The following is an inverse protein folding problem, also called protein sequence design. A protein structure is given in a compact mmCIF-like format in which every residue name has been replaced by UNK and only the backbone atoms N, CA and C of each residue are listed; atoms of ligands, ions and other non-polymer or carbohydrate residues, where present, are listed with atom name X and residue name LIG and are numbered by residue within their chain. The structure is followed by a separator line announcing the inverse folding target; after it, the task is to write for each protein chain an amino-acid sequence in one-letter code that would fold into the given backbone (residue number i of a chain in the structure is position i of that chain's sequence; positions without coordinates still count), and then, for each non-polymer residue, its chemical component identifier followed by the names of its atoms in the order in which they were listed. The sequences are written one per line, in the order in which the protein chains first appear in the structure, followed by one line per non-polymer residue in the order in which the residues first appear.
data_IF_625227698100
#
_entry.id   IF_625227698100
#
_cell.length_a   1.000
_cell.length_b   1.000
_cell.length_c   1.000
_cell.angle_alpha   90.00
_cell.angle_beta   90.00
_cell.angle_gamma   90.00
#
_symmetry.space_group_name_H-M   'P 1'
#
loop_
_entity.id
_entity.type
_entity.pdbx_description
1 polymer ?
#
# COMPACT_ATOMS: atom_id res chain seq x y z
N UNK A 1 -85.58 29.44 -40.17
CA UNK A 1 -84.40 29.11 -38.68
C UNK A 1 -84.76 27.75 -38.29
N UNK A 2 -83.71 26.99 -38.14
CA UNK A 2 -83.75 25.24 -37.57
C UNK A 2 -84.02 24.41 -38.86
N UNK A 3 -83.02 23.89 -39.11
CA UNK A 3 -82.76 22.15 -39.72
C UNK A 3 -82.67 21.38 -38.26
N UNK A 4 -83.45 20.25 -38.47
CA UNK A 4 -83.48 19.28 -38.03
C UNK A 4 -83.32 17.52 -38.49
N UNK A 5 -81.83 17.30 -37.95
CA UNK A 5 -81.53 16.45 -38.82
C UNK A 5 -81.99 14.99 -38.32
N UNK A 6 -81.83 13.78 -39.84
CA UNK A 6 -82.32 12.70 -40.01
C UNK A 6 -80.94 12.18 -39.84
N UNK A 7 -80.46 11.14 -38.85
CA UNK A 7 -81.13 9.23 -39.55
C UNK A 7 -79.68 8.56 -38.75
N UNK A 8 -80.35 7.22 -38.41
CA UNK A 8 -80.27 5.94 -38.32
C UNK A 8 -79.02 5.17 -37.62
N UNK A 9 -79.42 3.92 -37.63
CA UNK A 9 -78.62 3.23 -36.71
C UNK A 9 -77.90 2.23 -37.89
N UNK A 10 -76.67 1.74 -37.36
CA UNK A 10 -75.39 1.25 -38.16
C UNK A 10 -75.80 -0.55 -37.14
N UNK A 11 -75.80 -1.54 -38.62
CA UNK A 11 -75.59 -3.12 -38.00
C UNK A 11 -74.03 -3.35 -38.01
N UNK A 12 -73.42 -3.94 -37.45
CA UNK A 12 -71.97 -4.60 -37.47
C UNK A 12 -71.63 -5.16 -38.99
N UNK A 13 -70.89 -4.80 -39.13
CA UNK A 13 -70.03 -5.57 -40.48
C UNK A 13 -69.21 -6.88 -39.62
N UNK A 14 -69.23 -8.27 -40.38
CA UNK A 14 -68.80 -9.36 -39.95
C UNK A 14 -67.32 -9.28 -40.78
N UNK A 15 -65.93 -9.06 -39.85
CA UNK A 15 -64.76 -9.04 -40.49
C UNK A 15 -64.27 -10.28 -41.69
N UNK A 16 -63.76 -9.88 -42.79
CA UNK A 16 -63.61 -10.84 -43.97
C UNK A 16 -62.09 -11.49 -43.45
N UNK A 17 -62.03 -12.85 -44.57
CA UNK A 17 -61.34 -13.85 -44.74
C UNK A 17 -59.81 -13.43 -44.76
N UNK A 18 -59.82 -12.17 -44.88
CA UNK A 18 -58.24 -11.56 -45.14
C UNK A 18 -57.79 -11.10 -43.61
N UNK A 19 -58.69 -10.45 -42.64
CA UNK A 19 -58.72 -10.47 -41.52
C UNK A 19 -57.86 -11.81 -40.46
N UNK A 20 -59.01 -12.68 -40.99
CA UNK A 20 -58.56 -13.84 -40.19
C UNK A 20 -57.41 -14.59 -40.18
N UNK A 21 -56.97 -14.79 -41.28
CA UNK A 21 -55.82 -15.45 -41.69
C UNK A 21 -54.41 -14.12 -40.99
N UNK A 22 -54.64 -12.89 -41.63
CA UNK A 22 -53.51 -11.77 -40.18
C UNK A 22 -53.55 -12.16 -39.17
N UNK A 23 -54.43 -12.74 -38.17
CA UNK A 23 -54.50 -12.82 -37.12
C UNK A 23 -53.89 -14.08 -36.75
N UNK A 24 -54.43 -15.17 -37.53
CA UNK A 24 -53.46 -16.63 -37.39
C UNK A 24 -52.31 -16.49 -37.62
N UNK A 25 -51.99 -15.63 -39.28
CA UNK A 25 -50.23 -15.52 -39.06
C UNK A 25 -49.65 -14.35 -37.38
N UNK A 26 -50.15 -13.73 -37.27
CA UNK A 26 -49.76 -12.91 -36.17
C UNK A 26 -49.53 -13.96 -34.82
N UNK A 27 -50.63 -14.50 -34.91
CA UNK A 27 -50.88 -15.91 -33.51
C UNK A 27 -49.40 -16.73 -33.81
N UNK A 28 -49.32 -17.16 -35.02
CA UNK A 28 -48.24 -18.18 -34.72
C UNK A 28 -47.04 -17.44 -34.65
N UNK A 29 -46.57 -16.16 -35.18
CA UNK A 29 -45.56 -15.25 -34.92
C UNK A 29 -45.33 -15.11 -33.33
N UNK A 30 -46.28 -14.58 -32.95
CA UNK A 30 -46.07 -14.68 -31.55
C UNK A 30 -46.21 -16.00 -30.29
N UNK A 31 -46.79 -17.33 -30.75
CA UNK A 31 -46.15 -18.41 -30.26
C UNK A 31 -44.79 -19.22 -30.63
N UNK A 32 -44.17 -18.39 -32.03
CA UNK A 32 -42.72 -18.95 -32.23
C UNK A 32 -42.03 -18.09 -31.48
N UNK A 33 -41.89 -16.68 -30.88
CA UNK A 33 -41.48 -15.91 -30.41
C UNK A 33 -41.73 -15.94 -29.01
N UNK A 34 -42.78 -16.63 -28.49
CA UNK A 34 -42.63 -17.09 -27.32
C UNK A 34 -42.46 -18.47 -27.10
N UNK A 35 -42.43 -19.34 -28.07
CA UNK A 35 -41.52 -20.44 -27.78
C UNK A 35 -39.98 -20.43 -27.93
N UNK A 36 -40.09 -19.14 -28.39
CA UNK A 36 -37.99 -19.08 -28.34
C UNK A 36 -37.51 -18.62 -27.67
N UNK A 37 -38.44 -17.05 -26.90
CA UNK A 37 -37.83 -16.57 -25.47
C UNK A 37 -37.92 -17.32 -23.67
N UNK A 38 -39.17 -18.56 -23.95
CA UNK A 38 -38.95 -19.83 -23.11
C UNK A 38 -37.73 -20.98 -23.17
N UNK A 39 -37.35 -20.56 -24.41
CA UNK A 39 -36.49 -21.63 -24.50
C UNK A 39 -34.61 -21.16 -24.71
N UNK A 40 -34.69 -19.63 -24.85
CA UNK A 40 -33.47 -18.65 -24.54
C UNK A 40 -33.63 -18.27 -22.90
N UNK A 41 -34.64 -18.86 -22.01
CA UNK A 41 -34.64 -18.59 -20.27
C UNK A 41 -34.27 -19.39 -19.67
N UNK A 42 -34.78 -20.91 -20.55
CA UNK A 42 -33.94 -22.29 -19.97
C UNK A 42 -32.69 -22.32 -19.93
N UNK A 43 -32.06 -21.89 -21.36
CA UNK A 43 -30.76 -22.26 -20.87
C UNK A 43 -29.47 -21.12 -20.52
N UNK A 44 -30.71 -20.18 -20.07
CA UNK A 44 -29.87 -19.02 -19.09
C UNK A 44 -30.09 -19.43 -17.64
N UNK A 45 -30.88 -20.32 -17.36
CA UNK A 45 -30.93 -21.05 -16.10
C UNK A 45 -30.39 -22.10 -15.88
N UNK A 46 -29.45 -22.76 -16.56
CA UNK A 46 -28.53 -23.60 -16.65
C UNK A 46 -27.61 -22.91 -15.78
N UNK A 47 -27.38 -22.14 -15.07
CA UNK A 47 -25.99 -21.93 -14.18
C UNK A 47 -25.14 -23.10 -14.23
N UNK A 48 -23.97 -23.14 -14.59
CA UNK A 48 -22.97 -23.97 -14.43
C UNK A 48 -23.35 -24.52 -13.01
N UNK A 49 -23.77 -26.15 -12.46
CA UNK A 49 -23.62 -26.14 -11.08
C UNK A 49 -22.22 -26.06 -10.71
N UNK A 50 -21.98 -25.30 -9.86
CA UNK A 50 -20.95 -25.06 -8.96
C UNK A 50 -20.18 -26.51 -8.92
N UNK A 51 -19.11 -26.21 -9.31
CA UNK A 51 -18.04 -27.83 -9.08
C UNK A 51 -17.92 -27.64 -7.60
N UNK A 52 -17.84 -28.87 -7.52
CA UNK A 52 -18.23 -28.44 -5.36
C UNK A 52 -16.14 -28.84 -5.07
N UNK A 53 -16.27 -27.37 -4.85
CA UNK A 53 -14.62 -26.88 -4.76
C UNK A 53 -14.40 -27.68 -3.90
N UNK A 54 -13.27 -28.73 -3.76
CA UNK A 54 -12.53 -29.85 -3.03
C UNK A 54 -12.75 -28.69 -1.62
N UNK A 55 -13.56 -29.52 -0.32
CA UNK A 55 -13.88 -28.18 0.94
C UNK A 55 -12.23 -28.22 1.41
N UNK A 56 -11.09 -29.02 1.16
CA UNK A 56 -9.81 -29.30 1.33
C UNK A 56 -9.05 -28.45 0.75
N UNK A 57 -9.11 -27.84 -0.23
CA UNK A 57 -8.70 -26.39 -1.16
C UNK A 57 -9.02 -25.58 -1.43
N UNK A 58 -8.99 -24.62 -0.75
CA UNK A 58 -9.16 -23.20 -0.92
C UNK A 58 -8.78 -22.35 -1.83
N UNK A 59 -9.65 -21.34 -1.70
CA UNK A 59 -9.18 -20.74 -3.28
C UNK A 59 -7.83 -19.46 -2.82
N UNK A 60 -6.85 -19.86 -3.72
CA UNK A 60 -5.90 -18.53 -3.65
C UNK A 60 -6.14 -17.30 -3.63
N UNK A 61 -5.95 -16.47 -2.92
CA UNK A 61 -6.20 -14.72 -2.81
C UNK A 61 -4.43 -14.35 -2.98
N UNK A 62 -4.57 -12.72 -3.25
CA UNK A 62 -4.12 -11.77 -3.29
C UNK A 62 -3.28 -11.86 -2.16
N UNK A 63 -1.81 -11.32 -1.85
CA UNK A 63 -1.69 -10.65 -0.66
C UNK A 63 -0.31 -9.87 -0.89
N UNK A 64 -0.29 -8.52 -0.35
CA UNK A 64 0.81 -7.51 -0.22
C UNK A 64 1.51 -8.40 0.51
N UNK A 65 3.30 -8.48 -0.22
CA UNK A 65 4.34 -9.00 0.61
C UNK A 65 5.64 -7.60 0.23
N UNK A 66 5.13 -6.76 0.12
CA UNK A 66 5.77 -5.45 0.05
C UNK A 66 5.21 -3.69 -0.63
N UNK A 67 5.21 -3.13 0.56
CA UNK A 67 4.69 -1.92 0.55
C UNK A 67 5.75 -0.53 0.44
N UNK A 68 5.08 0.77 0.00
CA UNK A 68 6.01 1.89 0.25
C UNK A 68 5.17 2.89 0.45
N UNK A 69 4.89 3.91 1.28
CA UNK A 69 4.23 5.14 1.75
C UNK A 69 3.97 6.06 0.39
N UNK A 70 3.11 6.31 -0.16
CA UNK A 70 3.44 7.53 -1.74
C UNK A 70 3.41 8.84 -0.30
N UNK A 71 4.26 9.85 -1.39
CA UNK A 71 4.44 11.35 -1.05
C UNK A 71 4.75 11.60 -2.25
N UNK A 72 4.19 13.12 -2.16
CA UNK A 72 4.70 13.72 -3.02
C UNK A 72 6.32 14.22 -2.86
N UNK A 73 6.82 14.37 -3.98
CA UNK A 73 8.13 14.31 -3.73
C UNK A 73 8.67 15.91 -3.53
N UNK A 74 8.99 16.12 -2.49
CA UNK A 74 9.65 17.66 -1.98
C UNK A 74 11.25 17.75 -2.71
N UNK A 75 11.35 18.96 -2.88
CA UNK A 75 12.44 19.49 -4.17
C UNK A 75 13.62 19.08 -4.29
N UNK A 76 14.03 18.58 -3.14
CA UNK A 76 15.45 18.62 -2.32
C UNK A 76 15.23 16.76 -2.71
N UNK A 77 14.47 15.89 -2.96
CA UNK A 77 14.05 14.87 -3.21
C UNK A 77 13.63 14.11 -4.45
N UNK A 78 13.82 15.64 -5.51
CA UNK A 78 13.48 14.91 -6.93
C UNK A 78 14.72 14.52 -7.47
N UNK A 79 14.82 13.49 -8.58
CA UNK A 79 15.54 12.73 -9.43
C UNK A 79 16.53 13.73 -9.81
N UNK A 80 18.30 13.83 -9.42
CA UNK A 80 18.80 14.79 -9.75
C UNK A 80 18.92 14.80 -11.10
N UNK A 81 19.65 15.97 -11.71
CA UNK A 81 19.81 16.69 -13.14
C UNK A 81 20.72 14.89 -13.62
N UNK A 82 20.07 14.57 -14.65
CA UNK A 82 19.46 15.51 -15.51
C UNK A 82 17.74 14.83 -15.55
N UNK A 83 17.62 14.29 -14.90
CA UNK A 83 16.67 13.50 -14.67
C UNK A 83 15.18 13.88 -14.25
N UNK A 84 15.10 15.64 -13.84
CA UNK A 84 14.84 16.27 -13.52
C UNK A 84 14.47 18.15 -14.30
N UNK A 85 13.50 18.18 -15.57
CA UNK A 85 13.64 19.39 -16.03
C UNK A 85 13.09 20.34 -15.35
N UNK A 86 12.28 21.44 -16.32
CA UNK A 86 11.66 22.67 -15.84
C UNK A 86 10.40 22.28 -15.52
N UNK A 87 9.93 21.36 -16.58
CA UNK A 87 8.34 21.13 -16.52
C UNK A 87 7.89 19.27 -16.98
N UNK A 88 8.84 18.66 -16.50
CA UNK A 88 8.68 17.20 -17.26
C UNK A 88 9.47 17.38 -15.94
N UNK A 89 10.01 15.83 -15.34
CA UNK A 89 10.72 14.37 -14.76
C UNK A 89 10.52 13.04 -15.41
N UNK A 90 11.80 12.50 -15.14
CA UNK A 90 12.28 10.94 -15.99
C UNK A 90 11.77 11.32 -17.57
N UNK A 91 12.43 11.88 -18.10
CA UNK A 91 12.37 11.74 -19.80
C UNK A 91 13.12 11.29 -19.97
N UNK A 92 13.13 9.94 -20.99
CA UNK A 92 14.23 8.88 -21.30
C UNK A 92 14.89 8.39 -20.22
N UNK A 93 14.05 7.72 -19.63
CA UNK A 93 14.64 7.83 -18.17
C UNK A 93 14.65 6.52 -17.91
N UNK A 94 15.70 4.89 -17.48
CA UNK A 94 15.27 4.24 -16.76
C UNK A 94 15.42 4.31 -15.30
N UNK A 95 14.37 3.64 -14.71
CA UNK A 95 14.72 3.79 -13.07
C UNK A 95 14.52 2.22 -13.07
N UNK A 96 15.26 1.49 -12.33
CA UNK A 96 16.33 0.55 -11.32
C UNK A 96 15.84 0.81 -10.02
N UNK A 97 15.17 -0.24 -9.21
CA UNK A 97 14.86 0.07 -7.62
C UNK A 97 14.81 -1.73 -7.27
N UNK A 98 15.55 -1.59 -6.30
CA UNK A 98 15.74 -2.69 -5.24
C UNK A 98 14.56 -2.54 -4.31
N UNK A 99 13.37 -4.32 -4.05
CA UNK A 99 12.38 -4.17 -2.44
C UNK A 99 12.76 -5.36 -2.18
N UNK A 100 12.71 -5.03 -0.69
CA UNK A 100 12.39 -6.93 -0.27
C UNK A 100 11.50 -7.21 -0.12
N UNK A 101 10.93 -8.32 -0.39
CA UNK A 101 9.67 -9.11 -0.21
C UNK A 101 9.77 -10.15 1.04
N UNK A 102 8.51 -9.92 1.52
CA UNK A 102 8.02 -10.34 2.72
C UNK A 102 7.91 -12.01 2.44
N UNK A 103 6.55 -12.30 2.41
CA UNK A 103 6.36 -13.88 1.78
C UNK A 103 6.82 -14.23 0.34
N UNK A 104 6.89 -15.47 -0.36
CA UNK A 104 7.18 -15.36 -1.95
C UNK A 104 5.82 -16.46 -2.28
N UNK A 105 6.01 -16.12 -3.65
CA UNK A 105 5.04 -16.89 -4.40
C UNK A 105 5.64 -17.53 -5.77
N UNK A 106 4.44 -18.46 -6.42
CA UNK A 106 4.79 -18.33 -8.13
C UNK A 106 4.15 -17.12 -8.58
N UNK A 107 3.42 -16.27 -8.19
CA UNK A 107 2.92 -15.15 -9.04
C UNK A 107 2.73 -14.30 -8.58
N UNK A 108 3.46 -13.11 -9.26
CA UNK A 108 3.02 -12.00 -8.68
C UNK A 108 2.94 -11.09 -9.46
N UNK A 109 2.29 -9.75 -8.84
CA UNK A 109 1.73 -8.37 -9.54
C UNK A 109 2.64 -7.32 -8.94
N UNK A 110 2.31 -6.48 -9.77
CA UNK A 110 2.97 -5.10 -8.97
C UNK A 110 2.08 -4.21 -9.47
N UNK A 111 2.44 -2.55 -8.39
CA UNK A 111 1.67 -1.45 -8.04
C UNK A 111 2.58 -0.32 -8.65
N UNK A 112 1.97 0.29 -9.03
CA UNK A 112 2.41 1.63 -9.85
C UNK A 112 1.30 2.97 -9.41
N UNK A 113 1.86 4.26 -8.67
CA UNK A 113 1.29 5.14 -8.12
C UNK A 113 1.39 6.21 -8.83
N UNK A 114 0.31 7.04 -9.51
CA UNK A 114 0.31 8.46 -9.70
C UNK A 114 -0.65 9.05 -8.69
N UNK A 115 -0.25 8.65 -7.34
CA UNK A 115 -1.76 9.48 -6.07
C UNK A 115 -1.28 10.78 -6.53
N UNK A 116 -0.20 11.50 -6.47
CA UNK A 116 -0.07 12.90 -6.16
C UNK A 116 0.28 13.57 -7.66
N UNK A 117 0.46 12.85 -9.06
CA UNK A 117 0.86 13.65 -10.17
C UNK A 117 -0.71 13.97 -10.59
N UNK A 118 -0.29 15.44 -11.05
CA UNK A 118 -1.21 16.21 -11.87
C UNK A 118 -1.93 15.87 -12.84
N UNK A 119 -0.29 15.15 -14.27
CA UNK A 119 -0.68 14.66 -15.35
C UNK A 119 -0.55 13.43 -15.41
N UNK A 120 -1.07 12.41 -16.75
CA UNK A 120 -0.85 11.08 -16.54
C UNK A 120 0.53 10.43 -16.68
N UNK A 121 0.61 9.22 -15.78
CA UNK A 121 2.36 8.70 -15.85
C UNK A 121 2.17 7.79 -16.84
N UNK A 122 2.86 7.90 -18.22
CA UNK A 122 3.23 6.31 -19.24
C UNK A 122 4.61 6.12 -18.67
N UNK A 123 3.75 4.50 -17.85
CA UNK A 123 4.72 3.86 -18.62
C UNK A 123 5.32 2.54 -19.63
N UNK A 124 6.12 2.99 -20.36
CA UNK A 124 6.41 2.83 -21.22
C UNK A 124 7.00 0.99 -21.43
N UNK A 125 8.12 0.79 -20.27
CA UNK A 125 7.90 -0.84 -20.48
C UNK A 125 8.63 -1.24 -18.51
N UNK A 126 8.40 -1.98 -18.23
CA UNK A 126 8.51 -2.63 -16.61
C UNK A 126 9.23 -4.24 -17.38
N UNK A 127 10.21 -4.30 -16.04
CA UNK A 127 10.79 -5.14 -16.21
C UNK A 127 11.19 -5.75 -14.61
N UNK A 128 11.16 -6.83 -14.40
CA UNK A 128 11.37 -7.47 -12.89
C UNK A 128 12.56 -9.00 -13.24
N UNK A 129 13.41 -8.58 -12.20
CA UNK A 129 14.82 -9.78 -11.87
C UNK A 129 14.81 -10.09 -10.59
N UNK A 130 15.92 -10.99 -10.19
CA UNK A 130 16.14 -11.10 -8.75
C UNK A 130 17.86 -10.01 -9.32
N UNK A 131 18.30 -9.23 -8.22
CA UNK A 131 19.15 -8.49 -8.10
C UNK A 131 20.37 -9.08 -7.89
N UNK A 132 21.63 -9.16 -8.76
CA UNK A 132 23.11 -10.12 -8.23
C UNK A 132 23.34 -10.29 -7.22
N UNK A 133 23.68 -11.58 -6.88
CA UNK A 133 23.94 -12.09 -5.97
C UNK A 133 22.99 -11.82 -4.64
N UNK A 134 21.65 -11.81 -5.08
CA UNK A 134 20.59 -11.45 -3.87
C UNK A 134 20.90 -10.36 -3.68
N UNK A 135 21.45 -9.14 -3.21
CA UNK A 135 22.06 -7.81 -2.98
C UNK A 135 20.94 -6.65 -2.80
N UNK A 136 20.94 -5.80 -2.23
CA UNK A 136 20.11 -4.79 -2.06
C UNK A 136 20.38 -3.23 -2.80
N UNK A 137 20.17 -3.37 -3.86
CA UNK A 137 20.20 -2.00 -4.32
C UNK A 137 21.77 -2.04 -5.01
N UNK A 138 21.98 -3.05 -5.49
CA UNK A 138 22.90 -3.03 -7.09
C UNK A 138 22.36 -2.84 -8.10
N UNK A 139 23.16 -2.47 -9.33
CA UNK A 139 22.61 -2.14 -10.26
C UNK A 139 22.32 -3.33 -11.31
N UNK A 140 23.13 -4.66 -10.93
CA UNK A 140 22.80 -5.45 -11.33
C UNK A 140 22.00 -6.59 -11.57
N UNK A 141 21.52 -7.33 -12.08
CA UNK A 141 20.37 -8.48 -12.28
C UNK A 141 21.19 -9.68 -12.45
N UNK A 142 20.76 -10.72 -11.59
CA UNK A 142 21.18 -12.36 -11.95
C UNK A 142 20.57 -12.75 -13.71
N UNK A 143 21.39 -13.18 -14.53
CA UNK A 143 21.45 -13.94 -15.27
C UNK A 143 19.93 -14.59 -15.49
N UNK A 144 19.27 -14.48 -16.78
CA UNK A 144 18.42 -15.41 -17.28
C UNK A 144 16.81 -15.25 -15.82
N UNK A 145 16.59 -14.48 -15.24
CA UNK A 145 16.04 -14.41 -14.22
C UNK A 145 14.94 -13.04 -14.86
N UNK A 146 15.14 -12.45 -15.56
CA UNK A 146 14.52 -10.64 -16.08
C UNK A 146 13.15 -11.17 -16.70
N UNK A 147 12.58 -10.68 -16.08
CA UNK A 147 10.76 -10.94 -17.12
C UNK A 147 10.11 -9.25 -17.19
N UNK A 148 9.39 -9.39 -18.28
CA UNK A 148 8.42 -8.73 -18.80
C UNK A 148 7.33 -8.40 -18.36
N UNK A 149 6.95 -7.37 -17.27
CA UNK A 149 5.82 -7.08 -16.82
C UNK A 149 4.62 -6.25 -17.62
N UNK A 150 3.67 -6.95 -18.20
CA UNK A 150 2.47 -6.63 -18.38
C UNK A 150 1.15 -5.65 -17.78
N UNK A 151 0.34 -4.91 -18.95
CA UNK A 151 -0.88 -4.42 -18.53
C UNK A 151 -2.05 -4.69 -19.31
N UNK A 152 -2.90 -5.59 -18.86
CA UNK A 152 -3.99 -5.92 -20.27
C UNK A 152 -3.18 -6.59 -21.29
N UNK A 153 -2.29 -7.28 -21.18
CA UNK A 153 -1.38 -7.62 -22.32
C UNK A 153 -0.60 -7.28 -23.16
N UNK A 154 -0.25 -5.84 -22.45
CA UNK A 154 0.21 -4.60 -23.10
C UNK A 154 1.65 -4.29 -22.77
N UNK A 155 2.86 -4.15 -23.11
CA UNK A 155 4.03 -4.14 -21.93
C UNK A 155 4.26 -2.42 -21.48
N UNK A 156 3.06 -1.65 -21.95
CA UNK A 156 3.26 -0.23 -21.81
C UNK A 156 1.76 0.16 -21.00
N UNK A 157 1.65 0.73 -20.35
CA UNK A 157 0.17 1.89 -19.70
C UNK A 157 0.54 3.34 -19.21
N UNK A 158 -0.55 3.73 -19.17
CA UNK A 158 -0.44 5.41 -18.66
C UNK A 158 -1.56 4.98 -17.17
N UNK A 159 -0.64 5.54 -16.52
CA UNK A 159 -1.85 5.44 -14.78
C UNK A 159 -2.19 7.24 -14.82
N UNK A 160 -3.77 7.22 -14.78
CA UNK A 160 -4.17 8.41 -14.77
C UNK A 160 -3.95 9.69 -13.54
N UNK A 161 -3.93 10.66 -13.69
CA UNK A 161 -3.72 11.51 -12.51
C UNK A 161 -4.31 11.27 -11.76
N UNK A 162 -3.80 11.27 -10.61
CA UNK A 162 -4.19 10.60 -8.79
C UNK A 162 -5.04 9.19 -8.50
N UNK A 163 -4.04 8.62 -9.84
CA UNK A 163 -4.96 6.91 -9.93
C UNK A 163 -3.20 6.12 -9.61
N UNK A 164 -3.99 4.98 -9.24
CA UNK A 164 -2.78 3.64 -9.44
C UNK A 164 -3.26 2.71 -10.22
N UNK A 165 -2.29 1.46 -10.99
CA UNK A 165 -2.53 0.68 -11.88
C UNK A 165 -1.48 -0.82 -11.33
N UNK A 166 -2.44 -1.57 -11.47
CA UNK A 166 -2.22 -3.00 -10.99
C UNK A 166 -1.49 -3.38 -12.27
N UNK A 167 -0.34 -4.51 -12.11
CA UNK A 167 0.14 -4.93 -13.58
C UNK A 167 -0.68 -6.56 -13.96
N UNK A 168 -0.68 -7.16 -15.34
CA UNK A 168 -1.59 -8.38 -15.21
C UNK A 168 -0.38 -9.28 -14.29
N UNK A 169 -0.82 -10.43 -13.83
CA UNK A 169 0.08 -11.58 -13.39
C UNK A 169 1.02 -12.10 -13.96
N UNK A 170 2.10 -12.19 -13.03
CA UNK A 170 3.44 -12.54 -13.72
C UNK A 170 3.42 -14.13 -12.98
N UNK A 171 4.15 -15.13 -13.90
CA UNK A 171 4.64 -16.21 -13.25
C UNK A 171 6.53 -15.91 -13.15
N UNK A 172 6.26 -15.81 -11.91
CA UNK A 172 8.34 -15.87 -11.21
C UNK A 172 8.31 -16.33 -9.79
N UNK A 173 8.80 -17.09 -9.57
CA UNK A 173 9.45 -17.97 -8.62
C UNK A 173 10.20 -17.15 -7.57
N UNK A 174 9.40 -16.19 -6.96
CA UNK A 174 9.65 -15.22 -5.55
C UNK A 174 9.80 -16.28 -4.21
N UNK A 175 10.74 -16.39 -3.56
CA UNK A 175 11.19 -17.06 -2.45
C UNK A 175 10.70 -15.52 -1.36
N UNK A 176 10.55 -16.36 -0.10
CA UNK A 176 10.50 -15.16 0.98
C UNK A 176 11.17 -14.15 1.33
N UNK A 177 11.69 -13.50 1.58
CA UNK A 177 12.55 -12.11 2.20
C UNK A 177 13.77 -12.10 1.12
N UNK A 178 13.66 -12.34 -0.37
CA UNK A 178 14.05 -12.00 -1.25
C UNK A 178 14.25 -10.62 -1.79
N UNK A 179 15.33 -10.12 -2.08
CA UNK A 179 15.34 -8.82 -3.27
C UNK A 179 15.01 -9.33 -4.30
N UNK A 180 13.85 -7.91 -4.92
CA UNK A 180 13.62 -8.23 -6.01
C UNK A 180 13.98 -6.97 -7.07
N UNK A 181 14.26 -6.50 -8.02
CA UNK A 181 14.66 -5.73 -8.76
C UNK A 181 13.34 -5.64 -9.75
N UNK A 182 13.06 -3.87 -9.69
CA UNK A 182 11.99 -3.76 -10.37
C UNK A 182 12.58 -2.06 -11.47
N UNK A 183 12.63 -2.67 -13.23
CA UNK A 183 13.08 -1.41 -13.81
C UNK A 183 12.12 -1.37 -14.45
N UNK A 184 11.86 0.10 -14.25
CA UNK A 184 10.96 0.86 -15.47
C UNK A 184 11.47 2.06 -16.24
N UNK A 185 10.81 1.71 -17.18
CA UNK A 185 11.46 2.80 -18.16
C UNK A 185 10.16 4.13 -18.72
N UNK A 186 10.34 5.43 -18.65
CA UNK A 186 9.50 6.28 -19.43
C UNK A 186 10.52 7.17 -20.38
N UNK A 187 9.74 6.68 -21.43
CA UNK A 187 10.27 7.68 -22.45
C UNK A 187 10.19 8.86 -22.56
N UNK A 188 8.31 9.24 -22.38
CA UNK A 188 8.03 10.79 -22.74
C UNK A 188 8.41 11.23 -21.15
N UNK A 189 8.76 10.74 -20.14
CA UNK A 189 8.39 11.49 -18.62
C UNK A 189 7.40 11.45 -18.12
N UNK A 190 7.10 12.19 -17.33
CA UNK A 190 5.81 12.73 -16.79
C UNK A 190 6.47 14.20 -16.84
N UNK A 191 4.66 14.92 -17.53
CA UNK A 191 4.70 16.32 -17.96
C UNK A 191 4.20 16.84 -16.62
N UNK A 192 4.89 16.72 -15.46
CA UNK A 192 4.44 17.15 -14.38
C UNK A 192 5.78 17.45 -13.18
N UNK A 193 6.09 18.21 -12.50
CA UNK A 193 6.85 18.01 -11.21
C UNK A 193 6.28 17.32 -10.02
N UNK A 194 5.15 17.49 -9.59
CA UNK A 194 4.21 17.25 -8.79
C UNK A 194 4.79 14.90 -9.19
N UNK A 195 5.80 14.80 -8.90
CA UNK A 195 6.00 13.46 -9.00
C UNK A 195 5.65 12.34 -7.22
N UNK A 196 5.05 11.17 -7.60
CA UNK A 196 4.93 10.36 -6.48
C UNK A 196 5.89 9.59 -6.10
N UNK A 197 6.23 9.55 -5.33
CA UNK A 197 7.73 8.95 -4.59
C UNK A 197 7.62 8.57 -3.33
N UNK A 198 8.77 7.93 -2.51
CA UNK A 198 9.45 7.80 -1.02
C UNK A 198 10.47 7.75 -1.10
N UNK A 199 10.79 8.84 -0.24
CA UNK A 199 12.08 9.39 -0.39
C UNK A 199 12.98 8.08 0.97
N UNK A 200 11.88 8.10 1.73
CA UNK A 200 12.84 7.16 2.56
C UNK A 200 13.24 6.02 2.13
N UNK A 201 13.82 5.69 1.35
CA UNK A 201 13.49 3.77 0.74
C UNK A 201 14.93 3.08 0.98
N UNK A 202 15.78 3.73 1.73
CA UNK A 202 17.21 3.59 2.63
C UNK A 202 17.46 1.88 1.62
N UNK A 203 17.57 2.11 0.37
CA UNK A 203 17.88 1.59 -0.38
C UNK A 203 18.65 2.19 -1.86
N UNK A 204 19.84 1.62 -2.61
CA UNK A 204 19.95 2.20 -3.95
C UNK A 204 19.04 2.30 -4.86
N UNK A 205 18.75 3.14 -5.28
CA UNK A 205 17.78 3.18 -7.04
C UNK A 205 18.92 3.70 -7.64
N UNK A 206 18.84 3.26 -9.31
CA UNK A 206 19.63 3.65 -10.69
C UNK A 206 18.81 4.44 -11.22
N UNK A 207 19.22 5.39 -11.59
CA UNK A 207 18.55 6.28 -12.84
C UNK A 207 19.58 6.36 -14.08
N UNK A 208 19.15 6.45 -15.09
CA UNK A 208 19.97 6.24 -16.94
C UNK A 208 19.23 6.65 -17.57
N UNK A 209 19.75 7.49 -18.76
CA UNK A 209 19.22 7.88 -19.46
C UNK A 209 18.89 6.70 -20.99
N UNK A 210 17.78 6.60 -21.35
CA UNK A 210 17.59 5.29 -22.60
C UNK A 210 16.73 4.52 -21.74
N UNK A 211 16.20 3.64 -23.37
CA UNK A 211 15.41 2.14 -22.38
C UNK A 211 16.47 1.18 -21.77
N UNK A 212 16.77 0.82 -20.18
CA UNK A 212 17.64 -0.17 -19.77
C UNK A 212 17.24 -1.29 -19.65
N UNK A 213 15.55 -1.11 -19.88
CA UNK A 213 14.49 -2.62 -19.35
C UNK A 213 15.24 -3.63 -19.47
N UNK A 214 15.76 -4.16 -20.66
CA UNK A 214 16.12 -5.26 -20.76
C UNK A 214 18.18 -5.54 -20.21
N UNK A 215 18.78 -5.17 -19.77
CA UNK A 215 20.00 -4.56 -19.23
C UNK A 215 20.68 -5.54 -18.14
N UNK A 216 21.69 -6.33 -17.82
CA UNK A 216 21.87 -7.28 -17.00
C UNK A 216 22.29 -6.06 -15.62
N UNK A 217 23.04 -5.27 -16.25
CA UNK A 217 23.74 -3.85 -15.52
C UNK A 217 23.16 -2.66 -16.01
N UNK A 218 22.92 -1.72 -15.09
CA UNK A 218 22.93 -0.48 -15.44
C UNK A 218 24.42 0.42 -15.36
N UNK A 219 25.44 -0.11 -15.85
CA UNK A 219 26.60 0.67 -15.91
C UNK A 219 26.50 2.24 -16.45
N UNK A 220 27.22 3.06 -15.83
CA UNK A 220 27.01 4.66 -15.92
C UNK A 220 25.84 4.79 -14.79
N UNK A 221 25.02 4.62 -14.62
CA UNK A 221 23.90 4.96 -13.92
C UNK A 221 23.83 5.69 -12.76
N UNK A 222 22.62 6.83 -12.87
CA UNK A 222 23.60 7.46 -11.10
C UNK A 222 22.36 6.98 -10.45
N UNK A 223 23.20 7.05 -8.85
CA UNK A 223 22.63 6.31 -7.74
C UNK A 223 21.90 7.12 -6.91
N UNK A 224 20.51 6.56 -6.35
CA UNK A 224 19.75 7.74 -5.37
C UNK A 224 19.41 6.92 -4.81
N UNK A 225 18.86 7.49 -3.19
CA UNK A 225 18.85 6.28 -1.97
C UNK A 225 17.11 6.94 -2.32
N UNK A 226 15.94 6.75 -3.06
CA UNK A 226 14.63 6.61 -3.06
C UNK A 226 13.76 5.97 -4.05
N UNK A 227 12.75 5.56 -3.35
CA UNK A 227 11.77 4.73 -4.44
C UNK A 227 10.59 5.87 -5.32
N UNK A 228 10.40 5.75 -6.56
CA UNK A 228 9.62 6.60 -7.37
C UNK A 228 8.50 5.88 -8.00
N UNK A 229 7.69 6.04 -8.02
CA UNK A 229 6.59 5.92 -8.86
C UNK A 229 5.84 4.33 -8.53
N UNK A 230 6.77 3.39 -7.66
CA UNK A 230 6.54 2.14 -7.36
C UNK A 230 5.82 1.75 -6.23
N UNK A 231 4.68 0.97 -5.81
CA UNK A 231 3.85 1.31 -4.25
C UNK A 231 4.71 0.06 -4.08
N UNK A 232 3.91 -1.14 -4.40
CA UNK A 232 3.60 -2.36 -3.77
C UNK A 232 3.95 -4.05 -4.72
N UNK A 233 3.99 -4.76 -3.71
CA UNK A 233 3.84 -5.60 -4.91
C UNK A 233 3.22 -6.78 -4.20
N UNK A 234 2.57 -7.25 -4.65
CA UNK A 234 1.59 -8.42 -3.89
C UNK A 234 2.35 -10.23 -4.70
N UNK A 235 1.40 -11.34 -3.77
CA UNK A 235 1.70 -12.74 -4.38
C UNK A 235 0.80 -13.26 -4.21
N UNK A 236 0.64 -14.72 -4.82
CA UNK A 236 -0.61 -15.04 -4.98
C UNK A 236 -0.13 -16.18 -3.77
N UNK A 237 -1.15 -16.09 -2.79
CA UNK A 237 -0.73 -17.37 -1.85
C UNK A 237 -1.92 -17.61 -0.89
N UNK A 238 -1.63 -18.96 -0.47
CA UNK A 238 -2.55 -19.85 0.00
C UNK A 238 -3.83 -19.06 0.95
N UNK A 239 -4.71 -19.96 1.20
CA UNK A 239 -5.78 -19.03 1.83
C UNK A 239 -5.32 -19.05 3.43
N UNK A 240 -3.86 -19.18 4.24
CA UNK A 240 -3.38 -18.77 5.84
C UNK A 240 -2.02 -17.66 5.56
N UNK A 241 -1.94 -17.51 3.95
CA UNK A 241 -1.49 -16.34 4.11
C UNK A 241 -1.50 -14.88 4.60
N UNK A 242 -1.34 -14.20 5.53
CA UNK A 242 -1.51 -12.93 5.64
C UNK A 242 -0.89 -11.53 5.63
N UNK A 243 -1.00 -10.53 5.88
CA UNK A 243 -0.38 -9.29 6.06
C UNK A 243 -0.59 -8.79 7.20
N UNK A 244 0.26 -8.51 8.12
CA UNK A 244 0.52 -6.88 9.05
C UNK A 244 0.99 -5.84 8.35
N UNK A 245 0.21 -4.66 8.30
CA UNK A 245 0.65 -3.35 8.28
C UNK A 245 1.20 -2.52 9.32
N UNK A 246 2.39 -1.82 9.03
CA UNK A 246 2.47 -0.27 9.70
C UNK A 246 2.45 0.44 9.57
N UNK A 247 1.53 1.35 10.75
CA UNK A 247 1.55 2.92 10.33
C UNK A 247 2.09 3.32 10.99
N UNK A 248 2.98 4.32 10.77
CA UNK A 248 4.21 5.32 11.26
C UNK A 248 4.95 6.41 10.52
N UNK A 249 5.78 6.53 11.03
CA UNK A 249 6.81 7.70 11.19
C UNK A 249 8.03 7.00 10.67
N UNK A 250 9.02 8.36 10.53
CA UNK A 250 10.80 7.62 10.45
C UNK A 250 11.23 6.72 11.07
N UNK A 251 10.56 5.84 12.59
CA UNK A 251 11.17 5.14 13.39
C UNK A 251 10.50 3.93 12.55
N UNK A 252 9.62 4.43 12.04
CA UNK A 252 9.24 2.73 11.57
C UNK A 252 9.61 2.77 9.38
N UNK A 253 9.66 3.96 8.90
CA UNK A 253 10.52 3.98 7.78
C UNK A 253 11.86 4.08 7.69
N UNK A 254 12.79 3.64 8.70
CA UNK A 254 13.84 3.65 9.49
C UNK A 254 14.96 4.52 8.94
N UNK A 255 14.71 5.82 9.70
CA UNK A 255 15.92 6.89 9.68
C UNK A 255 16.51 5.92 10.60
N UNK A 256 18.11 6.05 10.50
CA UNK A 256 19.68 5.42 11.15
C UNK A 256 19.71 3.91 10.95
N UNK A 257 18.54 3.31 9.94
CA UNK A 257 19.47 1.71 9.50
C UNK A 257 20.28 1.88 8.43
N UNK A 258 20.53 1.18 8.28
CA UNK A 258 21.97 1.16 7.21
C UNK A 258 21.30 0.93 5.65
N UNK A 259 21.82 2.18 4.96
CA UNK A 259 21.27 2.11 3.49
C UNK A 259 21.70 0.50 2.56
N UNK A 260 20.89 -0.03 2.23
CA UNK A 260 21.16 -1.72 1.43
C UNK A 260 20.96 -2.53 2.49
N UNK A 261 21.12 -2.42 4.11
CA UNK A 261 21.13 -3.41 4.90
C UNK A 261 19.75 -4.19 5.63
N UNK A 262 18.70 -3.85 4.66
CA UNK A 262 17.47 -4.29 5.16
C UNK A 262 17.07 -4.35 6.83
N UNK A 263 17.54 -3.39 7.54
CA UNK A 263 17.56 -3.45 9.07
C UNK A 263 16.52 -2.44 9.39
N UNK A 264 15.44 -2.11 9.27
CA UNK A 264 14.57 -1.14 10.13
C UNK A 264 13.80 -2.14 11.04
N UNK A 265 13.35 -1.84 11.82
CA UNK A 265 12.45 -2.51 12.52
C UNK A 265 11.62 -4.09 11.97
N UNK A 266 10.98 -3.66 11.04
CA UNK A 266 10.02 -4.16 10.32
C UNK A 266 10.62 -5.51 9.45
N UNK A 267 11.78 -5.32 9.03
CA UNK A 267 12.65 -6.01 8.05
C UNK A 267 12.95 -6.96 9.39
N UNK A 268 13.63 -6.47 10.26
CA UNK A 268 14.34 -7.22 11.61
C UNK A 268 12.80 -8.49 11.99
N UNK A 269 11.78 -7.58 12.02
CA UNK A 269 10.26 -8.31 12.77
C UNK A 269 10.33 -9.54 11.43
N UNK A 270 9.96 -9.47 10.56
CA UNK A 270 9.93 -10.65 9.24
C UNK A 270 10.77 -11.47 9.75
N UNK A 271 12.62 -11.11 9.48
CA UNK A 271 13.32 -12.01 9.67
C UNK A 271 13.33 -12.61 11.15
N UNK A 272 13.09 -12.29 12.27
CA UNK A 272 12.70 -13.48 13.48
C UNK A 272 10.92 -14.27 13.41
N UNK A 273 10.31 -13.76 12.63
CA UNK A 273 8.83 -13.98 12.48
C UNK A 273 9.36 -15.41 11.41
N UNK A 274 9.90 -15.47 10.41
CA UNK A 274 10.48 -16.26 9.54
C UNK A 274 11.06 -17.55 10.15
N UNK A 275 11.57 -17.81 11.38
CA UNK A 275 12.32 -18.26 12.32
C UNK A 275 11.27 -19.07 13.09
N UNK A 276 10.30 -18.66 13.19
CA UNK A 276 9.03 -19.19 14.07
C UNK A 276 7.88 -20.26 12.90
N UNK A 277 7.30 -21.38 13.40
CA UNK A 277 6.90 -22.00 12.52
C UNK A 277 5.00 -21.33 12.32
N UNK A 278 5.53 -21.32 11.31
CA UNK A 278 4.09 -20.74 10.24
C UNK A 278 4.46 -19.69 10.12
N UNK A 279 5.55 -18.77 10.85
CA UNK A 279 5.87 -17.34 10.35
C UNK A 279 6.32 -16.95 8.83
N UNK A 280 6.76 -18.11 8.31
CA UNK A 280 6.48 -17.55 6.53
C UNK A 280 5.49 -17.38 5.95
N UNK A 281 4.64 -17.42 6.55
CA UNK A 281 2.91 -16.88 6.04
C UNK A 281 2.62 -16.02 6.19
N UNK A 282 3.36 -15.13 7.24
CA UNK A 282 3.32 -13.31 7.13
C UNK A 282 3.96 -12.65 6.64
N UNK A 283 2.91 -11.70 5.87
CA UNK A 283 3.78 -10.48 5.16
C UNK A 283 3.95 -9.20 6.09
N UNK A 284 4.84 -8.63 5.82
CA UNK A 284 5.22 -7.21 7.02
C UNK A 284 5.37 -6.28 6.24
N UNK A 285 4.15 -5.24 6.26
CA UNK A 285 4.34 -4.52 4.86
C UNK A 285 4.22 -3.26 6.03
N UNK A 286 5.41 -2.42 5.55
CA UNK A 286 6.02 -1.10 5.78
C UNK A 286 5.06 0.20 5.50
N UNK A 287 4.30 0.92 5.75
CA UNK A 287 3.74 2.15 5.35
C UNK A 287 3.92 3.48 6.28
N UNK A 288 5.21 3.25 6.76
CA UNK A 288 5.52 4.52 7.44
C UNK A 288 6.30 5.72 6.61
N UNK A 289 6.32 6.77 7.01
CA UNK A 289 6.74 7.62 6.21
C UNK A 289 7.47 8.52 7.17
N UNK A 290 9.08 9.29 6.83
CA UNK A 290 9.52 10.27 7.01
C UNK A 290 8.90 11.81 7.93
N UNK A 291 8.98 11.92 9.38
CA UNK A 291 8.13 13.06 9.31
C UNK A 291 6.35 12.62 9.34
N UNK A 292 6.42 12.00 9.46
CA UNK A 292 4.77 11.78 8.73
C UNK A 292 3.77 11.71 10.31
N UNK A 293 2.93 12.14 10.44
CA UNK A 293 1.84 12.92 12.05
C UNK A 293 0.27 11.88 11.40
N UNK A 294 -0.05 11.37 12.69
CA UNK A 294 -1.14 11.32 12.80
C UNK A 294 -2.70 12.43 12.40
N UNK A 295 -2.64 14.02 12.65
CA UNK A 295 -3.24 14.11 12.92
C UNK A 295 -3.26 15.58 11.64
N UNK A 296 -2.03 15.91 10.82
CA UNK A 296 -1.70 17.22 10.34
C UNK A 296 -0.87 16.22 9.24
N UNK A 297 -0.95 17.04 7.92
CA UNK A 297 0.23 16.58 6.85
C UNK A 297 1.99 16.72 7.19
N UNK A 298 2.47 15.87 6.63
CA UNK A 298 4.22 16.05 7.24
C UNK A 298 4.56 16.46 6.08
N UNK A 299 6.06 15.44 5.75
CA UNK A 299 6.41 15.14 4.61
C UNK A 299 5.35 14.40 3.92
N UNK A 300 4.63 14.05 4.28
CA UNK A 300 3.14 13.32 3.00
C UNK A 300 1.68 13.74 4.22
N UNK A 301 0.46 12.85 3.46
CA UNK A 301 -0.32 13.04 4.17
C UNK A 301 -0.52 12.56 5.51
N UNK A 302 -1.48 13.19 5.91
CA UNK A 302 -1.54 12.29 7.64
C UNK A 302 -1.94 11.13 7.50
N UNK A 303 -1.65 10.47 8.95
CA UNK A 303 -2.06 8.95 8.76
C UNK A 303 -3.86 8.68 8.69
N UNK A 304 -4.32 9.66 9.10
CA UNK A 304 -5.87 9.44 9.28
C UNK A 304 -6.17 9.95 7.43
N UNK A 305 -6.16 10.67 7.27
CA UNK A 305 -6.39 10.84 5.46
C UNK A 305 -6.23 9.74 4.61
N UNK A 306 -4.77 9.15 4.97
CA UNK A 306 -4.49 8.27 3.97
C UNK A 306 -4.26 6.64 4.34
N UNK A 307 -4.96 6.47 5.66
CA UNK A 307 -5.35 4.78 6.27
C UNK A 307 -6.31 4.00 5.30
N UNK A 308 -7.41 4.63 4.41
CA UNK A 308 -7.99 3.66 3.29
C UNK A 308 -7.29 3.42 2.36
N UNK A 309 -6.18 4.36 1.82
CA UNK A 309 -5.35 3.63 0.83
C UNK A 309 -4.45 3.40 0.94
N UNK A 310 -3.58 2.96 2.19
CA UNK A 310 -2.22 2.76 3.08
C UNK A 310 -2.59 1.48 3.82
N UNK A 311 -3.57 1.33 4.13
CA UNK A 311 -4.20 0.24 5.21
C UNK A 311 -5.32 -1.05 4.47
N UNK A 312 -6.22 0.09 4.44
CA UNK A 312 -7.24 -0.61 4.68
C UNK A 312 -7.75 -1.49 2.73
N UNK A 313 -7.16 -0.26 2.03
CA UNK A 313 -6.96 -1.11 0.30
C UNK A 313 -6.48 -2.21 -0.01
N UNK A 314 -5.53 -2.42 1.12
CA UNK A 314 -3.84 -3.84 0.57
C UNK A 314 -4.58 -4.91 1.03
N UNK A 315 -4.42 -5.93 -0.05
CA UNK A 315 -4.53 -7.39 -0.46
C UNK A 315 -4.07 -8.25 0.89
N UNK A 316 -4.71 -9.05 1.58
CA UNK A 316 -4.50 -9.68 2.71
C UNK A 316 -4.20 -9.27 4.00
N UNK A 317 -4.56 -7.94 4.44
CA UNK A 317 -4.34 -7.41 5.66
C UNK A 317 -5.13 -7.67 6.53
N UNK A 318 -4.37 -8.17 7.84
CA UNK A 318 -5.07 -8.69 9.16
C UNK A 318 -4.98 -8.03 10.35
N UNK A 319 -3.64 -6.98 10.31
CA UNK A 319 -3.13 -6.90 11.59
C UNK A 319 -2.52 -5.39 11.06
N UNK A 320 -2.83 -4.50 12.31
CA UNK A 320 -1.78 -3.92 11.87
C UNK A 320 -1.40 -2.52 13.36
N UNK A 321 -0.25 -2.50 12.82
CA UNK A 321 0.95 -1.92 13.97
C UNK A 321 0.77 -0.56 13.75
N UNK A 322 0.46 0.64 14.81
CA UNK A 322 0.11 1.35 15.21
C UNK A 322 1.46 2.32 15.88
N UNK A 323 2.60 2.60 15.10
CA UNK A 323 3.47 3.58 15.78
C UNK A 323 3.69 4.77 15.01
N UNK A 324 3.22 5.42 15.83
CA UNK A 324 3.08 7.23 15.04
C UNK A 324 2.61 7.97 16.10
N UNK A 325 3.20 9.27 16.06
CA UNK A 325 2.41 10.44 16.81
C UNK A 325 3.62 11.35 17.73
N UNK A 326 4.76 10.64 17.16
CA UNK A 326 5.74 11.36 17.82
C UNK A 326 6.47 13.04 17.09
N UNK A 327 6.08 13.07 16.02
CA UNK A 327 6.17 14.26 15.14
C UNK A 327 4.85 15.01 15.39
N UNK A 328 3.77 14.56 15.76
CA UNK A 328 2.44 15.33 15.92
C UNK A 328 3.01 15.85 17.59
N UNK A 329 3.43 15.71 18.62
CA UNK A 329 4.22 16.14 19.97
C UNK A 329 4.69 17.20 19.33
N UNK A 330 5.98 16.81 18.80
CA UNK A 330 6.96 17.26 18.30
C UNK A 330 7.09 18.80 17.66
N UNK A 331 5.99 18.48 16.85
CA UNK A 331 5.46 19.78 15.99
C UNK A 331 4.63 20.97 16.82
N UNK A 332 4.16 20.14 17.84
CA UNK A 332 3.42 21.20 18.72
C UNK A 332 4.02 21.90 19.09
N UNK A 333 2.92 23.30 19.78
CA UNK A 333 3.92 24.18 20.52
C UNK A 333 3.98 24.07 21.99
N UNK A 334 5.16 23.93 22.74
CA UNK A 334 5.18 24.10 23.75
C UNK A 334 4.54 24.83 24.74
N UNK A 335 3.39 24.81 25.02
CA UNK A 335 2.60 25.63 26.26
C UNK A 335 1.90 24.39 26.37
N UNK A 336 1.41 24.82 27.58
CA UNK A 336 0.29 23.75 28.42
C UNK A 336 -1.31 23.45 27.49
N UNK A 337 -1.33 24.52 27.13
CA UNK A 337 -3.33 24.33 26.56
C UNK A 337 -2.57 23.66 24.61
N UNK A 338 -1.43 23.85 24.10
CA UNK A 338 -1.44 23.55 22.96
C UNK A 338 -0.81 21.56 22.79
N UNK A 339 -0.16 21.66 24.14
CA UNK A 339 0.40 19.91 24.42
C UNK A 339 -0.82 19.01 24.94
N UNK A 340 -1.99 19.66 25.90
CA UNK A 340 -3.13 19.01 26.13
C UNK A 340 -3.88 18.79 24.97
N UNK A 341 -4.23 19.75 23.84
CA UNK A 341 -4.84 19.85 23.09
C UNK A 341 -4.56 18.59 22.08
N UNK A 342 -3.23 18.43 21.65
CA UNK A 342 -2.67 17.30 20.81
C UNK A 342 -2.37 15.74 21.71
N UNK A 343 -2.65 15.77 22.77
CA UNK A 343 -2.77 14.83 23.80
C UNK A 343 -4.50 13.92 23.07
N UNK A 344 -5.07 15.11 23.39
CA UNK A 344 -6.85 14.67 23.35
C UNK A 344 -6.82 14.16 21.50
N UNK A 345 -6.12 14.98 21.45
CA UNK A 345 -6.71 14.86 19.63
C UNK A 345 -6.04 13.66 19.09
N UNK A 346 -4.71 13.18 19.14
CA UNK A 346 -4.02 11.95 19.19
C UNK A 346 -4.77 10.74 19.73
N UNK A 347 -5.49 10.89 20.75
CA UNK A 347 -6.26 9.67 21.21
C UNK A 347 -7.33 9.45 20.78
N UNK A 348 -8.16 10.83 20.27
CA UNK A 348 -9.26 10.50 19.26
C UNK A 348 -8.90 9.94 17.89
N UNK A 349 -7.89 10.48 17.71
CA UNK A 349 -7.29 9.62 16.15
C UNK A 349 -6.87 8.30 15.99
N UNK A 350 -6.61 7.93 17.34
CA UNK A 350 -6.26 6.30 17.64
C UNK A 350 -7.44 5.86 17.42
N UNK A 351 -8.44 6.12 18.17
CA UNK A 351 -9.94 5.60 18.30
C UNK A 351 -10.60 5.58 17.22
N UNK A 352 -10.29 6.19 16.02
CA UNK A 352 -10.98 6.54 14.63
C UNK A 352 -10.28 5.40 13.38
N UNK A 353 -8.93 5.44 13.92
CA UNK A 353 -8.16 4.17 13.28
C UNK A 353 -8.56 2.86 13.20
N UNK A 354 -8.66 2.93 14.88
CA UNK A 354 -9.25 1.37 15.38
C UNK A 354 -10.38 1.39 14.76
N UNK A 355 -11.26 1.74 15.16
CA UNK A 355 -12.80 1.69 14.77
C UNK A 355 -13.04 1.96 12.83
N UNK A 356 -12.14 2.34 11.94
CA UNK A 356 -11.82 2.50 10.39
C UNK A 356 -11.60 0.86 10.52
N UNK A 357 -10.64 0.33 10.86
CA UNK A 357 -9.81 -0.76 10.90
C UNK A 357 -10.36 -2.08 11.36
N UNK A 358 -11.45 -1.99 12.44
CA UNK A 358 -12.38 -2.99 12.94
C UNK A 358 -13.44 -3.08 11.97
N UNK A 359 -13.84 -2.37 11.49
CA UNK A 359 -15.07 -2.18 10.01
C UNK A 359 -14.38 -2.82 8.97
N UNK A 360 -13.28 -3.26 8.65
CA UNK A 360 -12.49 -4.18 7.55
C UNK A 360 -11.81 -5.68 8.26
N UNK A 361 -12.44 -5.66 9.56
CA UNK A 361 -11.89 -7.04 10.19
C UNK A 361 -10.46 -7.02 10.40
N UNK A 362 -9.69 -6.17 11.00
CA UNK A 362 -8.14 -6.17 10.92
C UNK A 362 -8.11 -5.46 12.31
N UNK A 363 -7.45 -6.66 12.87
CA UNK A 363 -6.87 -6.23 14.21
C UNK A 363 -5.98 -5.09 14.27
N UNK A 364 -5.94 -4.45 15.81
CA UNK A 364 -4.80 -3.12 15.61
C UNK A 364 -4.86 -3.00 16.78
N UNK A 365 -2.99 -3.02 16.84
CA UNK A 365 -1.94 -3.14 18.09
C UNK A 365 -1.56 -1.69 18.22
N UNK A 366 -1.32 -1.07 19.04
CA UNK A 366 -0.56 0.05 19.53
C UNK A 366 0.99 -0.48 20.00
N UNK A 367 1.33 0.80 19.73
CA UNK A 367 3.17 0.52 19.79
C UNK A 367 2.99 1.95 20.90
N UNK A 368 3.53 2.18 21.92
CA UNK A 368 4.16 3.25 22.82
C UNK A 368 5.50 3.95 22.25
N UNK A 369 4.68 5.41 21.98
CA UNK A 369 5.82 6.50 21.57
C UNK A 369 7.40 6.11 22.24
N UNK A 370 8.25 5.82 21.38
CA UNK A 370 9.50 5.93 22.44
C UNK A 370 10.28 7.32 23.05
N UNK A 371 11.35 7.31 23.87
CA UNK A 371 11.27 8.24 24.18
C UNK A 371 12.46 9.27 23.40
N UNK A 372 12.39 10.73 23.60
CA UNK A 372 13.21 11.63 22.67
C UNK A 372 13.63 13.07 23.36
N UNK A 373 13.97 12.58 25.17
CA UNK A 373 14.54 13.80 25.72
C UNK A 373 16.44 13.81 25.10
N UNK A 374 17.16 14.54 24.80
CA UNK A 374 18.24 15.92 24.24
C UNK A 374 17.91 15.44 22.58
N UNK A 375 16.56 15.48 21.86
CA UNK A 375 16.81 15.49 20.69
C UNK A 375 16.72 17.05 20.81
N UNK A 376 17.14 18.49 20.41
CA UNK A 376 17.23 20.04 20.30
C UNK A 376 15.82 20.12 19.84
N UNK A 377 15.37 19.24 18.17
CA UNK A 377 14.02 19.91 18.01
C UNK A 377 12.91 18.94 18.52
N UNK A 378 12.75 18.55 19.87
CA UNK A 378 11.75 17.43 20.31
C UNK A 378 11.83 17.64 21.71
N UNK A 379 12.88 17.86 22.05
CA UNK A 379 13.07 18.42 23.65
C UNK A 379 12.51 19.56 23.97
N UNK A 380 11.73 19.60 25.18
CA UNK A 380 11.73 20.89 25.55
C UNK A 380 12.10 21.07 27.09
N UNK A 381 13.06 22.07 27.31
CA UNK A 381 13.41 22.23 29.17
C UNK A 381 12.61 22.48 29.79
N UNK A 382 11.35 22.58 29.24
CA UNK A 382 10.35 22.67 30.64
C UNK A 382 9.31 21.38 30.52
N UNK A 383 9.66 19.94 29.59
CA UNK A 383 9.56 18.90 29.96
C UNK A 383 7.80 18.73 29.63
N UNK A 384 7.34 19.79 28.96
CA UNK A 384 6.03 19.42 28.22
C UNK A 384 5.39 18.42 27.28
N UNK A 385 6.40 18.63 26.42
CA UNK A 385 6.37 17.07 25.46
C UNK A 385 6.64 16.27 26.43
N UNK A 386 7.51 15.64 26.99
CA UNK A 386 7.60 14.31 27.88
C UNK A 386 6.41 14.10 28.25
N UNK A 387 5.58 15.37 29.02
CA UNK A 387 4.80 15.12 29.93
C UNK A 387 3.40 14.38 29.04
N UNK A 388 3.63 15.19 27.71
CA UNK A 388 2.60 14.51 26.53
C UNK A 388 2.72 13.46 26.29
N UNK A 389 3.82 12.69 25.95
CA UNK A 389 4.24 11.37 24.91
C UNK A 389 4.09 10.27 26.54
N UNK A 390 4.39 10.47 27.94
CA UNK A 390 3.54 9.62 29.00
C UNK A 390 2.50 9.68 29.00
N UNK A 391 1.38 11.33 29.23
CA UNK A 391 0.15 11.09 28.75
C UNK A 391 -0.51 9.81 27.85
N UNK A 392 0.31 10.47 26.64
CA UNK A 392 -0.30 10.12 25.81
C UNK A 392 -0.04 8.13 25.41
N UNK A 393 1.20 7.83 25.72
CA UNK A 393 1.52 6.43 25.93
C UNK A 393 0.68 5.60 27.49
N UNK A 394 0.46 6.37 28.49
CA UNK A 394 -0.62 5.70 29.92
C UNK A 394 -1.84 5.22 28.91
N UNK A 395 -2.28 6.45 27.94
CA UNK A 395 -3.46 5.91 27.65
C UNK A 395 -3.90 4.65 26.50
N UNK A 396 -2.03 4.37 25.87
CA UNK A 396 -1.96 3.29 25.21
C UNK A 396 -2.04 2.63 26.03
N UNK A 397 -1.22 1.87 26.97
CA UNK A 397 -1.21 1.04 27.39
C UNK A 397 -2.95 0.68 28.47
N UNK A 398 -3.68 1.43 28.71
CA UNK A 398 -4.53 1.48 30.01
C UNK A 398 -5.98 1.25 29.19
N UNK A 399 -6.08 1.91 27.83
CA UNK A 399 -7.65 2.43 27.12
C UNK A 399 -8.19 1.30 27.40
N UNK A 400 -7.37 0.11 27.27
CA UNK A 400 -8.44 -1.00 26.14
C UNK A 400 -8.74 -1.05 25.06
N UNK A 401 -8.20 0.32 24.37
CA UNK A 401 -9.11 0.84 23.06
C UNK A 401 -8.58 -0.19 21.28
N UNK A 402 -6.36 -0.92 21.23
CA UNK A 402 -5.90 -1.34 20.66
C UNK A 402 -6.15 -3.37 21.58
N UNK A 403 -6.51 -4.01 20.38
CA UNK A 403 -6.83 -5.39 20.71
C UNK A 403 -5.41 -5.79 21.35
N UNK A 404 -3.80 -5.54 21.32
CA UNK A 404 -3.14 -5.76 22.23
C UNK A 404 -2.11 -4.54 21.89
N UNK A 405 -1.07 -4.24 23.03
CA UNK A 405 0.05 -3.04 22.98
C UNK A 405 1.35 -3.77 23.47
N UNK A 406 2.41 -2.96 22.42
CA UNK A 406 3.95 -3.47 22.68
C UNK A 406 4.35 -2.02 23.36
N UNK A 407 5.01 -2.18 23.89
CA UNK A 407 5.79 -1.16 24.96
C UNK A 407 7.13 -1.13 24.38
N UNK A 408 7.08 -0.09 23.25
CA UNK A 408 8.36 -0.18 22.34
C UNK A 408 8.84 1.16 23.41
N UNK A 409 8.50 2.20 24.37
CA UNK A 409 9.31 3.07 25.11
C UNK A 409 9.99 2.21 25.89
N UNK A 410 9.42 1.31 26.68
CA UNK A 410 9.92 0.55 28.06
C UNK A 410 11.18 -0.72 27.38
N UNK A 411 11.33 -0.61 26.03
CA UNK A 411 12.00 -1.54 25.42
C UNK A 411 13.68 -1.03 25.20
N UNK A 412 13.40 0.52 24.68
CA UNK A 412 14.27 0.86 24.34
C UNK A 412 14.69 2.25 25.22
N UNK A 413 14.09 2.50 26.26
CA UNK A 413 14.13 3.54 27.10
C UNK A 413 15.24 3.19 28.33
N UNK A 414 16.60 4.30 28.23
CA UNK A 414 17.64 4.26 29.26
C UNK A 414 16.83 3.62 30.67
N UNK A 415 17.29 2.80 31.70
CA UNK A 415 16.95 2.64 32.88
C UNK A 415 17.23 3.73 33.92
N UNK A 416 18.22 4.43 33.80
CA UNK A 416 19.03 5.39 34.57
C UNK A 416 18.31 7.22 33.74
N UNK A 417 18.02 7.11 32.98
CA UNK A 417 16.86 7.88 32.69
C UNK A 417 15.38 7.64 31.61
N UNK A 418 14.74 7.69 32.29
CA UNK A 418 13.29 7.04 31.34
C UNK A 418 12.92 7.85 30.48
N UNK A 419 13.29 9.24 30.27
CA UNK A 419 13.15 10.18 29.31
C UNK A 419 14.31 10.02 28.17
N UNK A 420 14.91 9.16 27.67
CA UNK A 420 16.30 9.04 26.89
C UNK A 420 16.05 7.60 25.95
N UNK A 421 16.22 7.69 25.23
CA UNK A 421 17.19 6.55 24.69
C UNK A 421 18.33 6.13 25.03
N UNK A 422 18.12 4.75 25.01
CA UNK A 422 19.57 3.80 25.80
C UNK A 422 20.99 4.61 24.81
N UNK A 423 22.04 4.40 25.32
CA UNK A 423 22.81 5.22 24.66
C UNK A 423 23.40 4.36 23.38
N UNK A 424 22.97 3.25 23.37
CA UNK A 424 24.12 1.72 22.90
C UNK A 424 22.99 1.07 21.33
N UNK A 425 21.46 2.84 21.64
CA UNK A 425 20.25 2.11 20.89
C UNK A 425 20.19 3.36 19.44
N UNK A 426 20.69 4.27 19.49
CA UNK A 426 20.64 5.58 18.64
C UNK A 426 21.35 5.98 17.86
N UNK A 427 21.11 6.65 16.95
CA UNK A 427 22.09 7.16 15.86
C UNK A 427 23.01 8.29 16.28
N UNK A 428 22.48 8.37 17.41
CA UNK A 428 23.43 10.09 17.38
C UNK A 428 22.22 11.19 18.03
N UNK A 429 21.34 11.34 17.45
CA UNK A 429 19.94 12.51 17.75
C UNK A 429 19.59 12.26 18.71
N UNK A 430 19.48 11.14 19.50
CA UNK A 430 18.17 10.60 21.06
C UNK A 430 16.79 10.80 20.51
N UNK A 431 16.59 10.95 18.77
CA UNK A 431 15.48 10.08 18.70
C UNK A 431 15.18 8.80 17.75
N UNK A 432 15.91 8.70 16.58
CA UNK A 432 16.35 8.11 15.55
C UNK A 432 16.75 6.57 16.29
N UNK A 433 16.59 5.29 16.11
CA UNK A 433 17.41 4.16 16.22
C UNK A 433 18.29 3.89 15.46
N UNK A 434 19.26 3.33 15.79
CA UNK A 434 20.11 2.21 14.97
C UNK A 434 19.97 0.67 14.64
N UNK A 435 20.63 0.25 13.94
CA UNK A 435 19.99 -1.00 13.65
C UNK A 435 19.98 -1.99 15.06
N UNK A 436 20.93 -1.58 15.83
CA UNK A 436 20.42 -2.56 17.15
C UNK A 436 19.32 -2.13 18.04
N UNK A 437 19.00 -0.54 18.00
CA UNK A 437 17.39 -0.42 18.52
C UNK A 437 16.42 -0.88 17.63
N UNK A 438 16.38 -0.42 16.35
CA UNK A 438 15.18 -1.37 15.92
C UNK A 438 14.92 -2.91 15.99
N UNK A 439 16.59 -3.80 16.25
CA UNK A 439 16.34 -4.95 16.73
C UNK A 439 15.46 -5.21 17.87
N UNK A 440 15.73 -4.15 18.71
CA UNK A 440 15.52 -3.96 20.32
C UNK A 440 13.53 -4.22 20.10
N UNK A 441 13.46 -3.24 19.05
CA UNK A 441 11.70 -2.53 18.64
C UNK A 441 10.89 -4.34 18.41
N UNK A 442 12.11 -4.83 17.54
CA UNK A 442 11.69 -5.96 16.23
C UNK A 442 11.66 -7.00 17.25
N UNK A 443 12.18 -7.41 18.58
CA UNK A 443 12.18 -8.38 19.49
C UNK A 443 10.88 -8.45 20.30
N UNK A 444 10.62 -6.98 20.46
CA UNK A 444 9.22 -6.86 21.76
C UNK A 444 8.09 -6.97 21.35
N UNK A 445 7.63 -7.27 19.63
CA UNK A 445 6.33 -7.67 19.43
C UNK A 445 6.72 -8.95 19.04
N UNK A 446 5.06 -9.18 20.40
CA UNK A 446 5.09 -11.07 20.34
C UNK A 446 4.85 -11.40 19.09
N UNK A 447 4.92 -12.35 18.84
CA UNK A 447 5.04 -13.14 17.65
C UNK A 447 3.82 -13.88 17.24
N UNK A 448 2.98 -14.20 18.82
CA UNK A 448 1.32 -14.83 18.54
C UNK A 448 0.59 -14.23 18.39
N UNK A 449 0.86 -12.81 18.60
CA UNK A 449 -0.32 -11.73 17.80
C UNK A 449 -0.35 -12.39 16.10
N UNK A 450 0.24 -12.99 15.51
CA UNK A 450 -0.03 -13.31 14.26
C UNK A 450 -0.67 -14.65 13.96
N UNK A 451 -0.77 -15.49 14.87
CA UNK A 451 -1.61 -16.43 15.03
C UNK A 451 -2.98 -16.17 14.29
N UNK A 452 -3.76 -17.36 14.17
CA UNK A 452 -5.25 -17.66 13.97
C UNK A 452 -5.66 -17.48 15.04
N UNK A 453 -6.39 -16.35 15.91
CA UNK A 453 -7.00 -16.63 16.57
C UNK A 453 -8.34 -17.86 16.45
#
# INVERSE_FOLDING_TARGET
MKSLRRTQSSRPQRPSARTALAHLVATCVFVLALAVASSAVVALVRSPQPTVADPGRSAPHWVNTWTSMPQLTEPGNMPPAPFTGERAVLVDTTLRQTVRVSTGGERIRLRFSNAFGTTPLPLTAVTVALPQDGRAGVSAVEPGTLREVTFAGRRATTVPAGAQVVSDPLDFGLRPATNLTVTTYLADGQASLALTSHPGSRTTSYLRTGDGTGEQDLAGATPVNHWYLFSDVEVLSGRDTRAVAVLGDSLSDGRGSTTNGNNRWPDQLLDRLRGLPGGNRIAVLNQAAGGNRVLNDGLGPNALARLDRDVLAHSGVSWLIVFEGVNDIGTAETTPAAQQRVTDDLIAAYRQIVVRAHAQGIRVYGATLTPFRGNTPYDDPAGLRETTRQAVNAWIRTSGAFDAVVDFDRAVRDPADPGRLRPDLHDGDWLHLNPEGYRTLAAAVPASWFRKG
#
